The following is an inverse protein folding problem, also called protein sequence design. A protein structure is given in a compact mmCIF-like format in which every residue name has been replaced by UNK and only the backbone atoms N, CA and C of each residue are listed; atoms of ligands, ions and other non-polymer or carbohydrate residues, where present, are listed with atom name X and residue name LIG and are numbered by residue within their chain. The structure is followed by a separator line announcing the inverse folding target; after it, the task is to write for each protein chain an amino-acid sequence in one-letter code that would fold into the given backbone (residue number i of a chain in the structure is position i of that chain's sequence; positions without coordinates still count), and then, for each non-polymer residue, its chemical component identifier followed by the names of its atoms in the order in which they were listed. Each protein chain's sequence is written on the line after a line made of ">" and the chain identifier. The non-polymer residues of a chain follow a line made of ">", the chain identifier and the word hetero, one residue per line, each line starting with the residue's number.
data_IF_781043817559
#
_entry.id   IF_781043817559
#
_cell.length_a   1.000
_cell.length_b   1.000
_cell.length_c   1.000
_cell.angle_alpha   90.00
_cell.angle_beta   90.00
_cell.angle_gamma   90.00
#
_symmetry.space_group_name_H-M   'P 1'
#
loop_
_entity.id
_entity.type
_entity.pdbx_description
1 polymer ?
#
# COMPACT_ATOMS: atom_id res chain seq x y z
N UNK A 1 -11.64 -20.67 10.78
CA UNK A 1 -11.03 -19.46 11.07
C UNK A 1 -11.54 -18.23 9.90
N UNK A 2 -11.18 -17.14 10.39
CA UNK A 2 -12.44 -15.96 9.33
C UNK A 2 -11.63 -15.75 8.10
N UNK A 3 -11.86 -15.54 6.98
CA UNK A 3 -11.28 -15.40 5.63
C UNK A 3 -10.48 -13.94 5.84
N UNK A 4 -11.23 -13.41 6.81
CA UNK A 4 -10.93 -11.79 6.84
C UNK A 4 -9.37 -11.82 8.02
N UNK A 5 -9.07 -12.64 8.91
CA UNK A 5 -7.95 -12.66 9.57
C UNK A 5 -6.83 -13.22 8.54
N UNK A 6 -6.89 -14.13 7.58
CA UNK A 6 -5.89 -14.74 6.84
C UNK A 6 -5.65 -13.66 5.93
N UNK A 7 -6.50 -12.74 5.06
CA UNK A 7 -5.79 -11.40 4.54
C UNK A 7 -4.74 -10.24 5.20
N UNK A 8 -5.51 -10.11 6.43
CA UNK A 8 -4.59 -9.55 7.17
C UNK A 8 -3.36 -9.64 7.54
N UNK A 9 -3.10 -11.05 8.05
CA UNK A 9 -1.81 -11.50 9.00
C UNK A 9 -0.82 -11.71 7.06
N UNK A 10 -2.31 -12.29 5.59
CA UNK A 10 -0.98 -12.39 4.76
C UNK A 10 -0.43 -10.57 4.35
N UNK A 11 -0.67 -10.00 4.42
CA UNK A 11 -0.85 -8.42 4.29
C UNK A 11 0.61 -7.92 5.19
N UNK A 12 0.47 -8.27 6.73
CA UNK A 12 1.67 -8.10 7.86
C UNK A 12 2.60 -8.74 7.51
N UNK A 13 2.74 -9.88 6.74
CA UNK A 13 3.85 -11.02 6.48
C UNK A 13 4.51 -9.95 5.10
N UNK A 14 3.56 -9.84 4.20
CA UNK A 14 4.60 -8.83 3.29
C UNK A 14 5.31 -7.58 3.26
N UNK A 15 4.62 -6.75 4.29
CA UNK A 15 5.31 -5.48 5.26
C UNK A 15 6.91 -6.20 6.19
N UNK A 16 6.56 -7.14 6.68
CA UNK A 16 7.52 -7.59 7.46
C UNK A 16 8.88 -7.71 6.44
N UNK A 17 8.33 -7.96 4.91
CA UNK A 17 9.66 -8.81 3.66
C UNK A 17 9.74 -7.24 2.94
N UNK A 18 9.77 -6.16 3.26
CA UNK A 18 9.68 -5.05 2.80
C UNK A 18 11.23 -4.18 3.10
N UNK A 19 12.40 -4.20 2.27
CA UNK A 19 13.66 -3.96 3.03
C UNK A 19 13.07 -2.08 3.11
N UNK A 20 14.42 -1.40 3.82
CA UNK A 20 13.82 -0.34 4.29
C UNK A 20 13.97 1.29 3.38
N UNK A 21 14.15 0.63 1.57
CA UNK A 21 14.15 1.74 0.45
C UNK A 21 12.32 1.36 -0.01
N UNK A 22 12.15 0.45 -0.22
CA UNK A 22 10.76 -0.08 -0.46
C UNK A 22 9.74 0.54 0.74
N UNK A 23 10.08 0.37 1.71
CA UNK A 23 9.28 0.50 3.20
C UNK A 23 9.36 2.32 2.99
N UNK A 24 10.26 3.06 2.98
CA UNK A 24 10.44 4.74 2.34
C UNK A 24 9.44 4.74 0.86
N UNK A 25 9.50 4.03 -0.16
CA UNK A 25 8.99 4.54 -1.24
C UNK A 25 7.25 4.29 -1.39
N UNK A 26 7.29 3.24 -0.34
CA UNK A 26 5.45 2.63 0.09
C UNK A 26 4.87 4.06 1.02
N UNK A 27 5.98 4.53 1.94
CA UNK A 27 5.15 5.46 2.35
C UNK A 27 5.44 6.86 1.93
N UNK A 28 5.76 7.20 1.37
CA UNK A 28 6.06 8.45 0.38
C UNK A 28 4.58 8.46 -0.52
N UNK A 29 4.25 7.17 -1.22
CA UNK A 29 3.67 6.99 -2.25
C UNK A 29 2.07 6.96 -1.34
N UNK A 30 1.69 6.81 0.34
CA UNK A 30 1.03 6.72 1.00
C UNK A 30 0.60 8.53 1.25
N UNK A 31 1.33 8.85 1.47
CA UNK A 31 1.79 10.26 2.12
C UNK A 31 1.28 11.41 0.91
N UNK A 32 1.71 11.46 -0.11
CA UNK A 32 1.42 11.92 -1.63
C UNK A 32 0.07 12.20 -1.98
N UNK A 33 -0.95 10.87 -2.02
CA UNK A 33 -2.39 10.14 -1.66
C UNK A 33 -2.70 11.79 -0.80
N UNK A 34 -2.37 11.44 0.38
CA UNK A 34 -3.46 11.81 1.62
C UNK A 34 -2.82 13.45 1.81
N UNK A 35 -2.03 13.81 1.19
CA UNK A 35 -1.45 15.18 0.62
C UNK A 35 -2.26 16.28 -0.48
N UNK A 36 -2.19 15.27 -1.36
CA UNK A 36 -3.63 15.81 -2.49
C UNK A 36 -4.59 15.98 -2.09
N UNK A 37 -5.37 14.89 -1.20
CA UNK A 37 -6.54 15.25 -0.53
C UNK A 37 -6.15 16.29 0.55
N UNK A 38 -5.87 16.47 1.22
CA UNK A 38 -5.85 17.34 2.19
C UNK A 38 -6.00 19.28 1.09
N UNK A 39 -4.73 18.97 0.71
CA UNK A 39 -3.98 20.36 -0.22
C UNK A 39 -4.60 20.74 -1.35
N UNK A 40 -5.56 19.70 -2.18
CA UNK A 40 -5.62 19.72 -3.03
C UNK A 40 -7.07 20.73 -3.73
N UNK A 41 -7.73 21.02 -4.65
CA UNK A 41 -9.10 21.40 -5.15
C UNK A 41 -10.10 21.11 -4.69
N UNK A 42 -10.59 20.22 -3.94
CA UNK A 42 -11.46 19.64 -3.38
C UNK A 42 -11.76 18.53 -4.50
N UNK A 43 -11.21 17.95 -5.90
CA UNK A 43 -11.87 17.15 -6.71
C UNK A 43 -10.85 16.07 -6.38
N UNK A 44 -10.61 15.54 -5.48
CA UNK A 44 -9.71 14.57 -4.66
C UNK A 44 -10.86 13.83 -3.38
N UNK A 45 -11.78 13.05 -4.02
CA UNK A 45 -12.41 12.92 -2.41
C UNK A 45 -12.13 11.74 -2.14
N UNK A 46 -12.76 11.66 -0.56
CA UNK A 46 -12.32 10.53 0.23
C UNK A 46 -12.10 9.06 -0.59
N UNK A 47 -13.35 9.10 -0.97
CA UNK A 47 -13.72 7.20 -1.41
C UNK A 47 -12.74 7.24 -2.46
N UNK A 48 -12.15 8.28 -3.82
CA UNK A 48 -11.06 8.00 -4.23
C UNK A 48 -9.57 8.00 -3.62
N UNK A 49 -9.34 8.46 -2.39
CA UNK A 49 -8.32 8.10 -1.48
C UNK A 49 -8.08 6.62 -0.93
N UNK A 50 -9.58 6.55 -0.14
CA UNK A 50 -9.64 5.22 0.11
C UNK A 50 -9.16 4.05 -0.82
N UNK A 51 -9.41 4.21 -1.85
CA UNK A 51 -9.46 3.13 -3.05
C UNK A 51 -8.02 3.30 -3.49
N UNK A 52 -7.26 4.82 -4.00
CA UNK A 52 -5.74 4.93 -4.31
C UNK A 52 -4.81 4.06 -3.43
N UNK A 53 -5.40 4.29 -1.79
CA UNK A 53 -4.50 3.64 -0.58
C UNK A 53 -4.38 2.65 -0.91
N UNK A 54 -5.90 1.84 -0.62
CA UNK A 54 -6.17 0.03 -0.77
C UNK A 54 -5.51 -0.27 -2.06
N UNK A 55 -5.23 0.20 -3.28
CA UNK A 55 -4.16 -0.04 -4.10
C UNK A 55 -3.07 -0.27 -4.20
N UNK A 56 -2.22 0.78 -3.12
CA UNK A 56 -1.24 0.57 -2.94
C UNK A 56 -0.81 -0.73 -1.83
N UNK A 57 -1.82 -0.56 -1.01
CA UNK A 57 -1.60 -1.94 -0.27
C UNK A 57 -1.23 -3.44 -0.93
N UNK A 58 -2.09 -3.77 -1.84
CA UNK A 58 -2.71 -4.58 -2.14
C UNK A 58 -1.11 -4.90 -3.27
N UNK A 59 -0.16 -3.86 -4.07
CA UNK A 59 0.54 -4.28 -4.65
C UNK A 59 2.31 -4.49 -3.81
N UNK A 60 2.08 -4.66 -2.06
CA UNK A 60 3.06 -5.17 -1.56
C UNK A 60 3.50 -6.41 -1.78
N UNK A 61 2.93 -7.30 -2.54
CA UNK A 61 2.91 -8.53 -2.62
C UNK A 61 4.16 -8.69 -3.98
N UNK A 62 3.44 -8.03 -5.16
CA UNK A 62 3.97 -7.79 -6.14
C UNK A 62 5.61 -7.06 -5.88
N UNK A 63 5.51 -6.20 -5.23
CA UNK A 63 7.30 -5.51 -5.33
C UNK A 63 8.29 -6.70 -4.31
N UNK A 64 7.79 -7.20 -2.95
CA UNK A 64 8.39 -8.57 -2.73
C UNK A 64 8.76 -9.25 -3.60
N UNK A 65 7.65 -10.10 -4.73
CA UNK A 65 8.11 -11.08 -5.14
C UNK A 65 9.15 -10.31 -6.78
N UNK A 66 9.21 -9.48 -6.91
CA UNK A 66 9.55 -9.23 -8.23
C UNK A 66 11.40 -8.44 -7.41
N UNK A 67 11.76 -8.38 -6.46
CA UNK A 67 12.79 -8.24 -6.14
C UNK A 67 13.28 -9.80 -5.69
N UNK A 68 12.74 -10.50 -5.14
CA UNK A 68 13.15 -12.19 -4.83
C UNK A 68 13.39 -12.49 -6.00
N UNK A 69 13.08 -12.15 -7.32
CA UNK A 69 13.39 -12.82 -8.78
C UNK A 69 12.39 -13.72 -9.10
N UNK A 70 11.27 -14.00 -7.93
CA UNK A 70 10.11 -14.94 -8.42
C UNK A 70 9.09 -14.19 -9.31
N UNK A 71 9.04 -14.86 -11.03
CA UNK A 71 7.90 -14.63 -11.70
C UNK A 71 6.69 -15.59 -11.88
#
# INVERSE_FOLDING_TARGET
>A
MNQETTVLDSMLQNIDQLNEEEAKAFLKLIYTRINIYEKGNGNYLAEKLIKDISNVFTRIPEVTQIRVGKK
#
